data_IF_194359496311
#
_entry.id   IF_194359496311
#
_cell.length_a   1.000
_cell.length_b   1.000
_cell.length_c   1.000
_cell.angle_alpha   90.00
_cell.angle_beta   90.00
_cell.angle_gamma   90.00
#
_symmetry.space_group_name_H-M   'P 1'
#
loop_
_entity.id
_entity.type
_entity.pdbx_description
1 polymer ?
#
# COMPACT_ATOMS: atom_id res chain seq x y z
N UNK A 1 -4.00 -8.05 -11.34
CA UNK A 1 -4.82 -6.99 -10.78
C UNK A 1 -3.96 -5.68 -10.59
N UNK A 2 -5.57 -4.76 -10.62
CA UNK A 2 -5.11 -3.46 -11.23
C UNK A 2 -5.49 -1.81 -10.31
N UNK A 3 -4.70 -1.03 -9.61
CA UNK A 3 -5.79 0.32 -9.29
C UNK A 3 -5.51 1.42 -10.14
N UNK A 4 -6.89 1.67 -10.60
CA UNK A 4 -7.10 1.86 -11.63
C UNK A 4 -6.42 3.30 -11.80
N UNK A 5 -5.71 3.87 -10.99
CA UNK A 5 -4.94 5.11 -10.98
C UNK A 5 -3.62 4.54 -10.59
N UNK A 6 -3.19 3.70 -10.47
CA UNK A 6 -1.45 3.40 -10.25
C UNK A 6 -1.42 2.84 -12.04
N UNK A 7 -0.18 3.62 -12.04
CA UNK A 7 1.09 3.62 -13.44
C UNK A 7 1.77 2.57 -13.62
N UNK A 8 2.35 1.93 -12.21
CA UNK A 8 3.62 1.44 -12.08
C UNK A 8 2.95 0.28 -13.55
N UNK A 9 1.85 -0.85 -13.12
CA UNK A 9 1.38 -1.73 -14.55
C UNK A 9 1.59 -1.24 -15.94
N UNK A 10 1.70 -0.31 -16.06
CA UNK A 10 1.63 0.53 -17.58
C UNK A 10 2.83 0.52 -17.82
N UNK A 11 4.20 0.53 -17.15
CA UNK A 11 5.54 0.08 -17.08
C UNK A 11 6.19 -1.00 -17.67
N UNK A 12 6.89 -1.09 -18.73
CA UNK A 12 7.22 -0.20 -19.88
C UNK A 12 5.81 0.35 -20.94
N UNK A 13 6.14 1.53 -20.88
CA UNK A 13 5.12 2.08 -21.87
C UNK A 13 5.27 1.55 -23.26
N UNK A 14 4.18 1.24 -23.68
CA UNK A 14 3.93 0.27 -25.07
C UNK A 14 4.79 1.28 -26.13
N UNK A 15 4.78 2.38 -26.01
CA UNK A 15 5.46 2.65 -26.90
C UNK A 15 7.21 3.06 -27.46
N UNK A 16 7.19 2.70 -25.78
CA UNK A 16 9.14 2.50 -25.86
C UNK A 16 9.68 1.35 -25.69
N UNK A 17 9.01 0.19 -25.48
CA UNK A 17 9.27 -1.07 -25.43
C UNK A 17 8.28 -2.17 -25.75
N UNK A 18 7.91 -2.55 -27.39
CA UNK A 18 7.00 -3.11 -28.03
C UNK A 18 6.70 -4.67 -27.80
N UNK A 19 7.84 -5.03 -27.61
CA UNK A 19 8.01 -6.73 -27.10
C UNK A 19 7.86 -6.98 -25.61
N UNK A 20 7.41 -5.65 -24.76
CA UNK A 20 6.91 -6.33 -23.52
C UNK A 20 5.30 -6.64 -23.90
N UNK A 21 5.02 -8.00 -23.52
CA UNK A 21 3.13 -8.26 -23.54
C UNK A 21 2.90 -8.53 -21.70
N UNK A 22 2.02 -7.85 -21.46
CA UNK A 22 1.11 -8.26 -20.27
C UNK A 22 0.83 -10.05 -20.29
N UNK A 23 0.90 -11.04 -19.44
CA UNK A 23 0.52 -12.48 -19.71
C UNK A 23 -0.70 -12.69 -19.01
N UNK A 24 -1.29 -11.47 -17.82
CA UNK A 24 -2.51 -11.56 -17.67
C UNK A 24 -3.80 -12.16 -18.27
N UNK A 25 -4.14 -13.05 -18.09
CA UNK A 25 -5.57 -13.50 -18.91
C UNK A 25 -6.93 -12.88 -18.82
N UNK A 26 -6.74 -12.63 -17.15
CA UNK A 26 -7.86 -11.20 -17.08
C UNK A 26 -7.49 -10.55 -16.00
N UNK A 27 -7.93 -9.30 -15.87
CA UNK A 27 -7.71 -8.34 -14.82
C UNK A 27 -9.03 -8.30 -13.89
N UNK A 28 -8.70 -7.70 -12.83
CA UNK A 28 -9.19 -7.70 -11.36
C UNK A 28 -8.86 -6.28 -11.49
N UNK A 29 -9.47 -5.64 -11.88
CA UNK A 29 -9.66 -3.81 -11.41
C UNK A 29 -10.67 -3.48 -10.20
N UNK A 30 -9.52 -2.63 -9.29
CA UNK A 30 -10.07 -1.81 -8.50
C UNK A 30 -9.67 -0.17 -8.53
N UNK A 31 -10.64 0.44 -7.92
CA UNK A 31 -10.35 1.69 -7.71
C UNK A 31 -10.92 2.30 -6.00
N UNK A 32 -9.13 2.55 -5.81
CA UNK A 32 -9.36 3.10 -4.01
C UNK A 32 -9.91 4.58 -4.18
N UNK A 33 -9.85 5.29 -5.45
CA UNK A 33 -10.09 6.94 -4.90
C UNK A 33 -11.68 6.44 -4.52
N UNK A 34 -12.28 5.76 -4.80
CA UNK A 34 -13.91 5.39 -3.94
C UNK A 34 -14.43 5.28 -2.62
N UNK A 35 -12.87 4.71 -2.49
CA UNK A 35 -13.12 4.46 -1.26
C UNK A 35 -13.55 5.64 0.24
N UNK A 36 -14.42 5.99 1.09
CA UNK A 36 -14.74 7.03 2.10
C UNK A 36 -13.24 7.34 3.27
N UNK A 37 -12.40 5.99 2.89
CA UNK A 37 -11.67 6.00 4.29
C UNK A 37 -10.10 6.45 3.91
N UNK A 38 -9.95 6.44 2.54
CA UNK A 38 -8.94 7.13 2.33
C UNK A 38 -8.67 8.43 1.11
N UNK A 39 -7.58 8.84 0.95
CA UNK A 39 -7.27 10.37 0.36
C UNK A 39 -6.11 9.74 -0.41
N UNK A 40 -5.96 10.08 -1.52
CA UNK A 40 -4.84 9.70 -2.25
C UNK A 40 -3.67 11.07 -2.74
N UNK A 41 -2.24 10.55 -2.56
CA UNK A 41 -1.32 11.78 -3.02
C UNK A 41 -0.32 11.49 -4.24
N UNK A 42 0.27 12.19 -5.21
CA UNK A 42 0.48 11.40 -6.37
C UNK A 42 1.41 10.54 -5.80
N UNK A 43 1.46 9.42 -6.97
CA UNK A 43 2.13 8.39 -6.75
C UNK A 43 1.75 7.35 -5.47
N UNK A 44 0.54 7.25 -5.15
CA UNK A 44 0.50 6.66 -4.03
C UNK A 44 -0.26 5.41 -3.87
N UNK A 45 -1.00 5.51 -5.31
CA UNK A 45 -1.67 4.27 -5.54
C UNK A 45 -0.98 2.84 -5.63
N UNK A 46 0.41 3.10 -5.76
CA UNK A 46 0.90 1.67 -6.36
C UNK A 46 1.52 0.99 -4.35
N UNK A 47 1.21 1.76 -3.80
CA UNK A 47 0.79 1.13 -1.99
C UNK A 47 0.58 -0.18 -1.78
N UNK A 48 0.79 -1.32 -1.43
CA UNK A 48 0.13 -2.77 -1.28
C UNK A 48 -0.96 -2.74 -0.61
N UNK A 49 -0.66 -1.92 0.78
CA UNK A 49 -2.02 -1.79 1.50
C UNK A 49 -3.40 -1.05 0.94
N UNK A 50 -2.93 -0.26 -0.26
CA UNK A 50 -4.50 0.28 -0.46
C UNK A 50 -4.56 -0.81 -1.70
N UNK A 51 -3.69 -1.40 -2.43
CA UNK A 51 -4.71 -2.60 -3.18
C UNK A 51 -5.31 -3.51 -2.32
N UNK A 52 -4.84 -4.31 -1.20
CA UNK A 52 -5.60 -4.82 -0.10
C UNK A 52 -6.84 -4.53 0.50
N UNK A 53 -6.59 -3.05 0.45
CA UNK A 53 -8.27 -2.54 1.25
C UNK A 53 -8.94 -2.26 -0.26
N UNK A 54 -8.61 -1.93 -1.23
CA UNK A 54 -9.39 -1.92 -2.40
C UNK A 54 -10.29 -3.42 -2.85
N UNK A 55 -9.17 -5.23 -2.42
CA UNK A 55 -9.91 -6.05 -2.53
C UNK A 55 -11.10 -6.33 -1.62
N UNK A 56 -10.54 -5.87 -0.62
CA UNK A 56 -11.57 -5.57 0.63
C UNK A 56 -13.32 -4.97 0.57
N UNK A 57 -12.99 -4.17 0.13
CA UNK A 57 -13.97 -2.68 -0.32
C UNK A 57 -14.68 -2.24 -1.54
N UNK A 58 -13.54 -2.46 -2.65
CA UNK A 58 -14.46 -1.92 -3.94
C UNK A 58 -15.39 -3.01 -4.65
N UNK A 59 -16.04 -2.71 -4.92
CA UNK A 59 -17.29 -3.77 -6.04
C UNK A 59 -17.41 -3.15 -7.24
N UNK A 60 -17.01 -2.35 -7.41
CA UNK A 60 -16.65 -1.92 -9.20
C UNK A 60 -18.34 -0.76 -8.97
N UNK A 61 -18.14 0.28 -10.23
CA UNK A 61 -18.95 1.59 -10.69
C UNK A 61 -20.60 1.26 -10.52
N UNK A 62 -20.97 0.23 -10.36
CA UNK A 62 -22.26 -0.41 -10.20
C UNK A 62 -22.71 -0.49 -8.68
N UNK A 63 -21.86 -0.25 -7.16
CA UNK A 63 -22.24 -0.46 -6.23
C UNK A 63 -20.91 0.01 -5.54
N UNK A 64 -21.51 0.31 -3.67
CA UNK A 64 -20.74 1.38 -3.16
C UNK A 64 -19.54 0.55 -2.51
N UNK A 65 -18.45 1.53 -2.38
CA UNK A 65 -17.58 1.31 -1.59
C UNK A 65 -17.32 0.85 0.07
N UNK A 66 -17.48 -0.87 0.32
CA UNK A 66 -17.94 -0.71 1.73
C UNK A 66 -16.86 -2.39 1.88
N UNK A 67 -16.47 -2.20 3.02
CA UNK A 67 -15.60 -3.59 3.56
C UNK A 67 -16.72 -4.80 3.64
N UNK A 68 -16.30 -5.94 2.80
CA UNK A 68 -17.24 -6.94 3.01
C UNK A 68 -16.41 -7.94 3.80
N UNK A 69 -15.03 -7.77 4.06
CA UNK A 69 -13.93 -9.07 4.84
C UNK A 69 -13.26 -7.53 5.88
N UNK A 70 -12.81 -8.25 7.02
CA UNK A 70 -12.42 -7.61 8.28
C UNK A 70 -11.10 -6.78 6.92
N UNK A 71 -10.60 -5.89 7.12
CA UNK A 71 -9.63 -5.33 6.95
C UNK A 71 -9.42 -3.89 7.69
N UNK A 72 -8.10 -4.26 8.51
CA UNK A 72 -7.55 -3.11 9.23
C UNK A 72 -7.27 -1.87 8.39
N UNK A 73 -8.11 -0.48 8.95
CA UNK A 73 -7.86 0.39 7.88
C UNK A 73 -6.22 1.00 8.35
N UNK A 74 -6.01 1.01 9.79
CA UNK A 74 -4.68 1.33 10.39
C UNK A 74 -3.39 1.05 9.13
N UNK A 75 -3.67 -0.73 8.30
CA UNK A 75 -2.50 -0.82 7.64
C UNK A 75 -1.91 0.03 6.32
N UNK A 76 -3.04 0.97 6.09
CA UNK A 76 -3.48 2.01 4.76
C UNK A 76 -2.16 2.49 5.37
N UNK A 77 -1.59 3.42 6.60
CA UNK A 77 -0.94 4.06 7.29
C UNK A 77 0.58 3.67 7.44
N UNK A 78 0.56 1.97 6.80
CA UNK A 78 1.90 1.30 7.55
C UNK A 78 3.23 2.03 6.64
N UNK A 79 3.39 2.28 5.64
CA UNK A 79 3.98 3.22 5.02
C UNK A 79 3.94 4.48 4.58
N UNK A 80 2.45 4.80 4.41
CA UNK A 80 2.32 6.18 3.69
C UNK A 80 1.29 6.72 5.03
N UNK A 81 0.61 7.80 4.45
CA UNK A 81 -0.46 8.77 5.13
C UNK A 81 -1.06 9.15 4.28
N UNK A 82 -2.56 8.30 4.47
CA UNK A 82 -3.27 8.17 3.50
C UNK A 82 -5.01 8.01 4.24
N UNK A 83 -5.16 7.81 5.69
CA UNK A 83 -6.33 7.65 5.84
C UNK A 83 -6.88 8.97 6.08
N UNK A 84 -7.90 9.28 6.06
CA UNK A 84 -8.69 10.23 6.69
C UNK A 84 -8.51 10.88 7.81
N UNK A 85 -8.37 12.15 8.21
CA UNK A 85 -8.13 12.82 9.75
C UNK A 85 -8.62 12.03 10.95
N UNK A 86 -9.84 12.07 10.33
CA UNK A 86 -11.16 11.19 11.11
C UNK A 86 -10.27 9.84 11.67
N UNK A 87 -9.54 8.99 11.23
CA UNK A 87 -8.63 8.51 11.96
C UNK A 87 -7.72 8.29 12.16
N UNK A 88 -7.48 8.63 13.70
CA UNK A 88 -5.87 9.07 14.18
C UNK A 88 -5.22 7.52 14.34
N UNK A 89 -4.21 7.27 13.02
CA UNK A 89 -3.79 6.64 12.62
C UNK A 89 -2.20 6.87 12.36
N UNK A 90 -1.38 7.13 13.02
CA UNK A 90 0.37 8.02 12.50
C UNK A 90 0.44 7.19 11.30
N UNK A 91 0.94 8.64 10.35
CA UNK A 91 1.54 7.94 9.24
C UNK A 91 2.75 7.19 9.28
N UNK A 92 3.12 6.39 8.43
CA UNK A 92 4.31 5.53 8.64
C UNK A 92 4.59 4.82 9.54
N UNK A 93 3.80 4.25 10.49
CA UNK A 93 3.86 3.70 11.92
C UNK A 93 4.69 2.74 11.69
N UNK A 94 5.32 1.81 10.64
CA UNK A 94 5.52 0.41 10.61
C UNK A 94 6.86 1.31 10.49
N UNK A 95 7.78 0.95 11.79
CA UNK A 95 8.99 1.34 11.85
C UNK A 95 9.54 0.07 13.12
N UNK A 96 10.83 -0.91 13.29
CA UNK A 96 11.47 -1.69 14.07
C UNK A 96 11.89 -0.65 15.73
N UNK A 97 11.18 -1.11 16.83
CA UNK A 97 11.97 -0.68 17.86
C UNK A 97 13.07 0.09 17.82
N UNK A 98 13.21 1.43 18.18
CA UNK A 98 14.38 2.23 18.40
C UNK A 98 14.80 2.12 16.51
N UNK A 99 14.71 2.02 15.85
CA UNK A 99 15.26 1.65 14.20
C UNK A 99 16.17 0.52 14.78
N UNK A 100 16.10 -0.54 15.49
CA UNK A 100 16.77 -1.53 14.93
C UNK A 100 18.10 -0.89 16.12
N UNK A 101 18.56 -0.14 16.43
CA UNK A 101 18.93 0.44 17.86
C UNK A 101 19.09 -0.77 18.80
N UNK A 102 19.97 -1.21 19.19
CA UNK A 102 20.47 -2.01 20.72
C UNK A 102 21.52 -0.93 21.77
N UNK A 103 20.97 -1.53 23.08
CA UNK A 103 22.00 -0.95 23.35
C UNK A 103 22.87 -1.71 24.38
N UNK A 104 24.10 -2.42 23.96
CA UNK A 104 24.80 -3.00 24.33
C UNK A 104 25.40 -3.00 25.97
N UNK A 105 25.69 -3.94 26.47
CA UNK A 105 26.43 -4.07 27.90
C UNK A 105 27.70 -3.29 28.13
N UNK A 106 28.50 -2.66 27.31
CA UNK A 106 29.64 -1.74 27.29
C UNK A 106 28.58 -0.47 27.01
N UNK A 107 27.13 -0.27 27.22
CA UNK A 107 26.59 1.18 27.38
C UNK A 107 26.41 1.65 26.31
N UNK A 108 27.41 1.13 24.99
CA UNK A 108 27.21 1.74 23.49
C UNK A 108 25.72 1.07 22.13
N UNK A 109 25.19 2.26 22.12
CA UNK A 109 24.59 1.83 20.90
C UNK A 109 25.00 1.05 19.06
N UNK A 110 24.35 -0.20 19.02
CA UNK A 110 24.34 -0.66 17.98
C UNK A 110 23.94 -0.76 16.90
N UNK A 111 23.82 -1.11 15.52
CA UNK A 111 22.53 -1.17 14.64
C UNK A 111 22.63 -2.96 14.41
N UNK A 112 21.48 -3.34 14.85
CA UNK A 112 21.08 -4.75 14.88
C UNK A 112 20.02 -4.90 14.48
N UNK A 113 20.03 -4.91 12.76
CA UNK A 113 19.07 -4.87 11.73
C UNK A 113 18.92 -6.27 10.58
N UNK A 114 19.90 -7.32 11.31
CA UNK A 114 20.05 -8.19 10.65
C UNK A 114 20.30 -9.82 11.13
N UNK A 115 19.27 -10.27 10.63
CA UNK A 115 19.17 -11.79 11.93
C UNK A 115 19.96 -12.90 11.08
N UNK A 116 20.90 -13.56 11.24
CA UNK A 116 21.80 -14.94 10.18
C UNK A 116 20.63 -16.29 10.10
N UNK A 117 20.77 -16.33 9.09
CA UNK A 117 20.07 -17.53 8.98
C UNK A 117 20.34 -18.80 9.53
#
# INVERSE_FOLDING_TARGET
MANAKDIVPQNPPSVLLMWYVDSATATIEIDTDRSPYVFHKIFTHHVLELYRHGVAGDHGDKEEFKLVVPCDLALVNKTTDLLEDEYPVPASWWVVNKKCMVKGTDGQWKLDDYEKA
#
